data_IF_682146056166
#
_entry.id   IF_682146056166
#
_cell.length_a   1.000
_cell.length_b   1.000
_cell.length_c   1.000
_cell.angle_alpha   90.00
_cell.angle_beta   90.00
_cell.angle_gamma   90.00
#
_symmetry.space_group_name_H-M   'P 1'
#
loop_
_entity.id
_entity.type
_entity.pdbx_description
1 polymer ?
#
# COMPACT_ATOMS: atom_id res chain seq x y z
N UNK A 1 -19.59 -21.00 -6.87
CA UNK A 1 -19.62 -19.41 -7.73
C UNK A 1 -18.10 -19.07 -7.32
N UNK A 2 -17.31 -18.65 -8.81
CA UNK A 2 -16.15 -18.29 -8.48
C UNK A 2 -16.57 -16.61 -8.43
N UNK A 3 -16.26 -15.98 -7.11
CA UNK A 3 -16.11 -14.75 -7.22
C UNK A 3 -15.08 -14.01 -7.77
N UNK A 4 -15.13 -13.72 -9.24
CA UNK A 4 -14.14 -13.15 -9.67
C UNK A 4 -13.90 -11.70 -9.13
N UNK A 5 -12.60 -11.74 -8.56
CA UNK A 5 -12.11 -10.31 -8.09
C UNK A 5 -11.96 -9.71 -9.04
N UNK A 6 -12.98 -8.41 -9.17
CA UNK A 6 -13.07 -7.69 -10.16
C UNK A 6 -11.46 -6.69 -10.81
N UNK A 7 -11.13 -7.67 -12.11
CA UNK A 7 -9.69 -7.37 -12.61
C UNK A 7 -10.27 -5.84 -13.54
N UNK A 8 -10.57 -4.91 -13.52
CA UNK A 8 -10.01 -3.98 -14.66
C UNK A 8 -10.39 -2.30 -13.36
N UNK A 9 -10.19 -1.70 -14.76
CA UNK A 9 -9.71 -0.11 -13.82
C UNK A 9 -10.89 0.67 -13.18
N UNK A 10 -11.90 -0.21 -13.07
CA UNK A 10 -13.42 -0.46 -12.50
C UNK A 10 -13.53 -0.46 -10.90
N UNK A 11 -12.44 -0.64 -10.05
CA UNK A 11 -12.42 -1.16 -8.64
C UNK A 11 -12.88 0.44 -8.02
N UNK A 12 -13.01 -0.15 -7.33
CA UNK A 12 -14.01 0.50 -5.79
C UNK A 12 -12.71 1.93 -5.42
N UNK A 13 -11.52 1.31 -5.40
CA UNK A 13 -10.07 1.73 -5.39
C UNK A 13 -10.11 2.76 -6.15
N UNK A 14 -9.84 2.45 -7.87
CA UNK A 14 -9.83 3.43 -8.56
C UNK A 14 -10.82 4.24 -8.67
N UNK A 15 -12.24 4.26 -8.88
CA UNK A 15 -13.32 5.03 -9.23
C UNK A 15 -12.60 6.36 -7.84
N UNK A 16 -12.41 6.05 -6.67
CA UNK A 16 -12.09 7.53 -5.78
C UNK A 16 -10.67 8.11 -6.29
N UNK A 17 -10.09 7.60 -7.04
CA UNK A 17 -8.81 8.49 -7.23
C UNK A 17 -8.87 9.63 -7.60
N UNK A 18 -8.25 10.65 -7.32
CA UNK A 18 -7.40 11.62 -7.73
C UNK A 18 -6.46 11.97 -8.22
N UNK A 19 -6.33 12.92 -9.16
CA UNK A 19 -4.52 13.46 -9.34
C UNK A 19 -4.85 15.27 -8.93
N UNK A 20 -3.18 15.42 -8.09
CA UNK A 20 -3.15 16.70 -8.45
C UNK A 20 -2.86 17.65 -9.09
N UNK A 21 -2.63 18.89 -9.47
CA UNK A 21 -1.82 19.69 -10.16
C UNK A 21 -0.34 19.18 -10.64
N UNK A 22 0.52 18.48 -9.83
CA UNK A 22 1.55 18.16 -10.77
C UNK A 22 1.38 16.43 -11.11
N UNK A 23 -0.16 15.77 -11.54
CA UNK A 23 -0.13 14.83 -11.67
C UNK A 23 -0.02 13.27 -10.84
N UNK A 24 -0.32 13.67 -9.63
CA UNK A 24 0.30 12.20 -8.33
C UNK A 24 -1.25 11.89 -8.29
N UNK A 25 -1.20 10.96 -8.12
CA UNK A 25 -2.44 10.12 -7.82
C UNK A 25 -2.66 10.31 -5.97
N UNK A 26 -3.77 10.47 -5.11
CA UNK A 26 -3.97 10.47 -4.32
C UNK A 26 -5.51 10.06 -3.79
N UNK A 27 -5.52 10.16 -2.37
CA UNK A 27 -7.28 9.65 -2.02
C UNK A 27 -7.40 10.27 -0.60
N UNK A 28 -8.51 10.58 -0.63
CA UNK A 28 -9.13 11.39 0.74
C UNK A 28 -9.63 10.48 1.87
N UNK A 29 -9.25 10.41 2.65
CA UNK A 29 -8.98 9.39 3.98
C UNK A 29 -10.75 9.11 4.25
N UNK A 30 -11.47 10.24 3.99
CA UNK A 30 -12.94 10.54 4.09
C UNK A 30 -13.92 9.62 2.83
N UNK A 31 -13.24 9.66 1.99
CA UNK A 31 -13.93 9.20 0.72
C UNK A 31 -13.44 7.62 0.69
N UNK A 32 -12.05 6.98 1.43
CA UNK A 32 -11.36 5.67 1.38
C UNK A 32 -12.55 5.19 2.07
N UNK A 33 -12.74 5.92 3.65
CA UNK A 33 -13.43 5.37 4.95
C UNK A 33 -14.83 5.25 3.99
N UNK A 34 -15.33 5.67 3.50
CA UNK A 34 -17.10 5.18 2.97
C UNK A 34 -16.94 3.98 2.04
N UNK A 35 -15.53 4.03 1.30
CA UNK A 35 -15.25 3.27 -0.04
C UNK A 35 -15.03 1.48 0.94
N UNK A 36 -14.50 1.56 2.25
CA UNK A 36 -14.20 0.78 2.76
C UNK A 36 -14.99 0.41 4.12
N UNK A 37 -16.56 1.40 4.04
CA UNK A 37 -17.57 0.36 4.72
C UNK A 37 -17.16 0.85 6.07
N UNK A 38 -16.81 1.83 6.29
CA UNK A 38 -16.85 2.67 7.97
C UNK A 38 -17.99 3.55 7.64
N UNK A 39 -18.58 3.85 9.00
CA UNK A 39 -19.93 4.75 8.91
C UNK A 39 -19.24 5.93 10.14
N UNK A 40 -18.46 5.86 10.99
CA UNK A 40 -17.92 6.22 11.64
C UNK A 40 -16.33 6.83 11.73
N UNK A 41 -16.13 7.79 11.02
CA UNK A 41 -14.52 8.15 10.57
C UNK A 41 -13.87 7.82 12.07
N UNK A 42 -14.11 8.27 12.98
CA UNK A 42 -13.41 7.71 14.37
C UNK A 42 -12.45 6.28 14.07
N UNK A 43 -13.58 5.47 14.15
CA UNK A 43 -13.14 3.84 14.09
C UNK A 43 -12.04 3.91 12.64
N UNK A 44 -12.22 4.43 11.49
CA UNK A 44 -11.41 4.53 10.48
C UNK A 44 -9.65 5.65 11.06
N UNK A 45 -9.76 6.52 11.93
CA UNK A 45 -8.80 6.94 12.09
C UNK A 45 -7.87 6.26 12.81
N UNK A 46 -8.24 4.95 14.10
CA UNK A 46 -7.84 3.66 14.35
C UNK A 46 -6.91 2.74 13.41
N UNK A 47 -7.56 2.70 12.26
CA UNK A 47 -6.99 2.51 11.24
C UNK A 47 -6.13 3.00 10.19
N UNK A 48 -5.76 4.02 10.21
CA UNK A 48 -5.45 4.99 9.61
C UNK A 48 -4.21 4.89 10.44
N UNK A 49 -3.54 4.86 12.23
CA UNK A 49 -2.93 4.87 12.79
C UNK A 49 -2.43 3.70 12.84
N UNK A 50 -2.64 2.28 12.72
CA UNK A 50 -2.21 0.94 12.74
C UNK A 50 -1.72 1.17 10.99
N UNK A 51 -1.76 1.91 10.10
CA UNK A 51 -1.30 1.98 8.63
C UNK A 51 -0.05 3.04 8.80
N UNK A 52 -0.14 3.62 9.70
CA UNK A 52 1.27 4.92 9.82
C UNK A 52 2.21 3.91 10.99
N UNK A 53 1.55 3.46 11.78
CA UNK A 53 3.09 2.21 12.37
C UNK A 53 3.73 1.18 11.40
N UNK A 54 2.54 0.59 10.61
CA UNK A 54 2.99 -0.40 9.37
C UNK A 54 4.05 0.73 8.68
N UNK A 55 3.65 2.09 8.12
CA UNK A 55 4.81 2.66 7.41
C UNK A 55 6.03 2.78 8.07
N UNK A 56 6.05 3.14 9.36
CA UNK A 56 7.39 3.47 9.84
C UNK A 56 8.12 2.34 10.22
N UNK A 57 7.54 1.41 11.04
CA UNK A 57 8.10 -0.18 10.79
C UNK A 57 8.74 -0.78 9.79
N UNK A 58 8.24 -0.70 7.94
CA UNK A 58 8.28 -0.49 7.13
C UNK A 58 9.31 0.79 6.36
N UNK A 59 10.44 1.65 7.77
CA UNK A 59 10.95 2.21 7.52
C UNK A 59 11.20 3.11 6.16
N UNK A 60 9.25 3.24 5.67
CA UNK A 60 8.79 4.78 5.10
C UNK A 60 8.63 5.80 5.76
N UNK A 61 8.75 6.95 5.23
CA UNK A 61 8.28 8.53 5.67
C UNK A 61 7.39 8.64 5.33
N UNK A 62 6.41 8.88 6.71
CA UNK A 62 4.57 8.70 6.56
C UNK A 62 4.28 9.98 6.04
N UNK A 63 5.44 10.88 5.85
CA UNK A 63 4.95 12.29 5.26
C UNK A 63 4.49 11.86 3.47
N UNK A 64 5.36 11.01 2.90
CA UNK A 64 5.16 10.85 1.73
C UNK A 64 3.97 10.39 1.41
N UNK A 65 3.41 9.82 2.09
CA UNK A 65 1.83 8.74 1.72
C UNK A 65 1.18 9.01 2.98
N UNK A 66 1.23 9.68 4.02
CA UNK A 66 -0.03 10.35 4.89
C UNK A 66 0.31 11.62 5.10
N UNK A 67 -0.94 12.66 4.28
CA UNK A 67 -0.44 14.03 4.30
C UNK A 67 -1.66 14.69 5.05
N UNK A 68 -1.40 15.59 6.50
CA UNK A 68 -2.94 16.00 7.33
C UNK A 68 -2.94 17.18 6.61
N UNK A 69 -4.82 17.33 6.15
CA UNK A 69 -5.22 18.58 5.38
C UNK A 69 -6.54 18.70 5.86
N UNK A 70 -7.15 19.86 5.71
CA UNK A 70 -8.44 20.15 5.75
C UNK A 70 -9.53 19.77 4.55
N UNK A 71 -10.62 18.78 5.03
CA UNK A 71 -11.82 18.65 4.13
C UNK A 71 -13.07 19.47 4.65
N UNK A 72 -13.58 19.85 3.63
CA UNK A 72 -14.84 20.21 3.54
C UNK A 72 -15.82 18.88 3.87
N UNK A 73 -16.64 19.00 4.84
CA UNK A 73 -17.70 17.87 5.22
C UNK A 73 -19.09 18.54 5.28
N UNK A 74 -20.14 17.89 4.53
CA UNK A 74 -21.48 18.14 5.26
C UNK A 74 -21.79 17.60 6.23
N UNK A 75 -22.34 18.54 6.90
CA UNK A 75 -22.97 17.81 8.35
C UNK A 75 -24.70 18.00 8.40
N UNK A 76 -25.14 17.12 8.85
CA UNK A 76 -26.62 17.06 9.24
C UNK A 76 -27.39 18.13 9.00
N UNK A 77 -27.57 19.49 9.02
CA UNK A 77 -27.68 20.69 9.09
C UNK A 77 -27.59 21.47 7.46
N UNK A 78 -27.20 20.24 6.79
CA UNK A 78 -26.84 20.84 5.27
C UNK A 78 -25.81 21.69 4.75
N UNK A 79 -25.01 22.53 6.07
CA UNK A 79 -24.22 23.93 6.09
C UNK A 79 -23.07 22.45 5.76
N UNK A 80 -22.05 23.04 5.55
CA UNK A 80 -20.28 22.55 5.13
C UNK A 80 -19.71 22.73 6.17
N UNK A 81 -18.91 22.23 6.89
CA UNK A 81 -17.57 22.61 8.32
C UNK A 81 -16.08 21.98 7.96
N UNK A 82 -15.37 22.71 8.11
CA UNK A 82 -14.22 22.05 7.50
C UNK A 82 -13.34 21.45 8.61
N UNK A 83 -13.00 20.55 8.03
CA UNK A 83 -12.60 19.38 9.32
C UNK A 83 -11.45 18.62 9.40
N UNK A 84 -10.21 17.96 10.18
CA UNK A 84 -9.24 17.85 9.83
C UNK A 84 -9.38 16.27 8.60
N UNK A 85 -8.70 15.94 7.80
CA UNK A 85 -8.72 15.21 6.86
C UNK A 85 -6.78 14.39 6.57
N UNK A 86 -6.63 12.88 5.61
CA UNK A 86 -5.59 12.70 5.37
C UNK A 86 -5.77 12.56 3.48
N UNK A 87 -5.17 13.12 3.29
CA UNK A 87 -4.13 12.97 1.92
C UNK A 87 -3.51 11.50 1.75
N UNK A 88 -3.93 10.35 1.01
CA UNK A 88 -3.23 9.34 1.33
C UNK A 88 -2.50 8.93 -0.33
N UNK A 89 -1.52 8.70 0.07
CA UNK A 89 -0.83 7.48 -1.21
C UNK A 89 -1.32 6.03 -1.76
N UNK A 90 -1.17 5.60 -2.95
CA UNK A 90 -1.52 4.71 -3.17
C UNK A 90 -1.28 3.37 -2.19
N UNK A 91 0.02 3.17 -1.52
CA UNK A 91 0.61 2.78 -0.79
C UNK A 91 0.24 2.93 1.04
N UNK A 92 -0.20 4.45 0.88
CA UNK A 92 -1.01 4.25 2.49
C UNK A 92 -2.54 3.64 2.36
N UNK A 93 -3.20 3.74 1.05
CA UNK A 93 -4.17 3.02 1.24
C UNK A 93 -4.31 1.45 1.60
N UNK A 94 -2.79 0.88 0.14
CA UNK A 94 -2.51 -0.36 0.65
C UNK A 94 -2.62 -1.18 2.27
N UNK A 95 -2.06 -0.40 2.94
CA UNK A 95 -1.52 -0.52 4.46
C UNK A 95 -2.42 -0.25 5.36
N UNK A 96 -3.45 0.48 5.02
CA UNK A 96 -5.29 0.79 5.26
C UNK A 96 -5.63 -0.84 5.10
N UNK A 97 -6.23 -1.28 4.31
CA UNK A 97 -6.67 -2.04 3.85
C UNK A 97 -5.92 -3.51 4.65
N UNK A 98 -4.82 -3.35 4.35
CA UNK A 98 -4.22 -4.72 5.13
C UNK A 98 -4.10 -4.62 6.80
N UNK A 99 -4.55 -3.39 7.47
CA UNK A 99 -4.55 -3.36 8.68
C UNK A 99 -5.87 -2.91 9.02
N UNK A 100 -6.67 -3.27 8.14
CA UNK A 100 -8.30 -3.19 8.83
C UNK A 100 -8.89 -4.24 9.07
N UNK A 101 -10.60 -4.00 9.43
CA UNK A 101 -11.18 -5.15 9.77
C UNK A 101 -11.86 -6.36 9.14
N UNK A 102 -11.30 -7.16 9.38
CA UNK A 102 -11.40 -8.47 8.44
C UNK A 102 -13.06 -8.51 8.30
N UNK A 103 -13.97 -8.54 9.87
CA UNK A 103 -14.79 -8.32 9.68
C UNK A 103 -15.80 -7.90 8.17
N UNK A 104 -15.15 -6.66 7.84
CA UNK A 104 -15.80 -6.36 6.80
C UNK A 104 -15.58 -7.01 5.79
N UNK A 105 -16.52 -7.71 4.74
CA UNK A 105 -16.64 -8.22 2.95
C UNK A 105 -15.50 -7.12 2.31
N UNK A 106 -15.75 -5.81 2.14
CA UNK A 106 -14.88 -5.41 1.41
C UNK A 106 -13.49 -5.28 1.92
N UNK A 107 -12.77 -5.38 3.04
CA UNK A 107 -11.74 -5.58 3.55
C UNK A 107 -11.41 -7.03 3.18
N UNK A 108 -12.13 -8.23 3.65
CA UNK A 108 -11.58 -9.48 3.44
C UNK A 108 -11.19 -10.20 1.63
N UNK A 109 -12.30 -9.64 1.00
CA UNK A 109 -11.85 -9.08 -0.24
C UNK A 109 -10.68 -8.51 -0.96
N UNK A 110 -10.10 -7.09 -0.51
CA UNK A 110 -9.39 -6.15 -0.37
C UNK A 110 -7.97 -7.29 -0.18
N UNK A 111 -7.99 -7.63 0.88
CA UNK A 111 -6.72 -8.91 1.68
C UNK A 111 -6.50 -9.84 0.42
N UNK A 112 -7.70 -10.56 0.34
CA UNK A 112 -7.89 -11.99 -1.08
C UNK A 112 -7.06 -11.28 -2.24
N UNK A 113 -7.78 -10.21 -2.54
CA UNK A 113 -6.49 -9.48 -3.69
C UNK A 113 -5.20 -9.28 -3.65
N UNK A 114 -4.70 -8.94 -2.20
CA UNK A 114 -3.49 -8.89 -1.96
C UNK A 114 -2.79 -10.46 -2.18
N UNK A 115 -3.33 -11.42 -1.71
CA UNK A 115 -2.93 -12.75 -1.33
C UNK A 115 -2.36 -13.47 -3.06
N UNK A 116 -3.40 -13.06 -3.60
CA UNK A 116 -3.66 -13.13 -5.07
C UNK A 116 -2.88 -12.62 -5.78
N UNK A 117 -2.80 -11.54 -5.77
CA UNK A 117 -1.59 -10.65 -6.60
C UNK A 117 -0.28 -10.65 -6.36
N UNK A 118 0.07 -11.24 -5.12
CA UNK A 118 1.54 -11.68 -4.87
C UNK A 118 1.86 -12.81 -5.58
N UNK A 119 0.99 -13.60 -5.56
CA UNK A 119 1.11 -15.08 -5.75
C UNK A 119 1.20 -15.15 -7.56
N UNK A 120 0.57 -14.15 -8.34
CA UNK A 120 0.39 -13.61 -9.74
C UNK A 120 1.78 -12.99 -10.04
N UNK A 121 2.43 -12.38 -9.17
CA UNK A 121 3.85 -11.58 -9.36
C UNK A 121 4.85 -12.34 -8.60
N UNK A 122 4.88 -13.38 -7.65
CA UNK A 122 5.95 -14.57 -7.57
C UNK A 122 6.05 -15.78 -9.03
N UNK A 123 4.80 -15.62 -9.81
CA UNK A 123 4.99 -16.95 -10.90
C UNK A 123 5.27 -16.31 -11.99
N UNK A 124 4.84 -14.58 -12.13
CA UNK A 124 5.26 -13.95 -13.60
C UNK A 124 7.09 -13.49 -13.36
N UNK A 125 7.79 -13.76 -12.03
CA UNK A 125 8.93 -13.83 -12.14
C UNK A 125 9.70 -15.12 -11.53
N UNK A 126 9.05 -15.87 -11.84
CA UNK A 126 9.47 -17.12 -11.56
C UNK A 126 9.81 -17.54 -13.34
N UNK A 127 8.25 -17.23 -14.29
CA UNK A 127 8.53 -17.32 -15.92
C UNK A 127 9.42 -16.63 -16.27
N UNK A 128 9.51 -15.60 -16.04
CA UNK A 128 10.72 -14.78 -16.53
C UNK A 128 12.02 -15.28 -16.61
N UNK A 129 11.99 -16.00 -15.34
CA UNK A 129 12.93 -16.90 -15.00
C UNK A 129 13.79 -18.31 -15.79
N UNK A 130 12.53 -18.83 -16.37
CA UNK A 130 12.43 -19.97 -17.05
C UNK A 130 12.66 -19.68 -18.49
N UNK A 131 12.55 -18.29 -18.61
CA UNK A 131 12.40 -18.16 -20.16
C UNK A 131 14.11 -17.53 -20.34
N UNK A 132 14.49 -17.40 -19.54
CA UNK A 132 16.09 -17.75 -20.01
C UNK A 132 16.71 -18.38 -20.22
N UNK A 133 17.29 -18.98 -21.67
CA UNK A 133 17.72 -19.68 -22.43
C UNK A 133 19.32 -20.30 -21.93
N UNK A 134 20.36 -19.49 -21.53
CA UNK A 134 21.51 -19.47 -21.07
C UNK A 134 21.61 -19.42 -19.45
N UNK A 135 22.89 -20.29 -19.25
CA UNK A 135 23.53 -20.18 -17.72
C UNK A 135 23.96 -19.05 -17.34
N UNK A 136 24.52 -17.85 -18.19
CA UNK A 136 25.08 -16.74 -18.03
C UNK A 136 23.85 -15.93 -18.25
N UNK A 137 22.78 -15.79 -18.85
CA UNK A 137 21.77 -14.99 -18.56
C UNK A 137 20.63 -15.04 -16.86
N UNK A 138 20.84 -16.59 -16.57
CA UNK A 138 20.04 -17.10 -15.53
C UNK A 138 21.07 -16.69 -14.02
N UNK A 139 22.18 -17.01 -14.45
CA UNK A 139 23.47 -16.34 -13.56
C UNK A 139 23.40 -14.77 -13.20
N UNK A 140 23.29 -13.76 -13.84
CA UNK A 140 22.79 -12.49 -14.26
C UNK A 140 21.90 -12.46 -13.40
N UNK A 141 20.67 -12.88 -13.53
CA UNK A 141 19.44 -12.42 -12.93
C UNK A 141 19.51 -13.12 -12.09
N UNK A 142 19.92 -13.53 -11.21
CA UNK A 142 19.90 -14.18 -9.91
C UNK A 142 20.79 -12.99 -9.60
N UNK A 143 22.06 -12.91 -9.38
CA UNK A 143 22.66 -11.76 -8.97
C UNK A 143 22.54 -10.38 -8.78
N UNK A 144 21.14 -9.85 -10.15
CA UNK A 144 21.13 -8.45 -9.62
C UNK A 144 19.71 -8.75 -8.34
N UNK A 145 18.99 -10.03 -8.63
CA UNK A 145 18.12 -10.23 -7.59
C UNK A 145 18.74 -10.14 -5.90
N UNK A 146 19.83 -10.74 -5.91
CA UNK A 146 21.03 -11.05 -4.81
C UNK A 146 21.60 -9.47 -4.15
N UNK A 147 21.78 -8.71 -5.55
CA UNK A 147 22.46 -7.08 -5.25
C UNK A 147 21.26 -6.26 -4.55
N UNK A 148 20.39 -6.60 -5.04
CA UNK A 148 18.61 -5.74 -4.54
C UNK A 148 18.63 -6.09 -3.33
N UNK A 149 18.34 -7.48 -2.74
CA UNK A 149 18.03 -7.75 -1.83
C UNK A 149 19.19 -7.24 -0.51
N UNK A 150 20.70 -7.61 -1.22
CA UNK A 150 21.48 -6.94 -0.14
C UNK A 150 21.73 -5.31 0.13
N UNK A 151 21.64 -4.59 -0.88
CA UNK A 151 21.07 -3.23 -0.80
C UNK A 151 20.45 -2.91 0.29
N UNK A 152 18.91 -3.50 0.42
CA UNK A 152 17.77 -3.35 0.63
C UNK A 152 17.97 -4.01 2.37
N UNK A 153 18.91 -5.21 2.75
CA UNK A 153 19.19 -5.74 3.59
C UNK A 153 20.18 -4.75 4.74
N UNK A 154 21.30 -4.04 3.70
CA UNK A 154 22.41 -3.28 4.13
C UNK A 154 21.40 -2.04 4.50
N UNK A 155 21.13 -1.24 3.93
CA UNK A 155 20.33 -0.13 4.33
C UNK A 155 19.28 -0.64 4.98
N UNK A 156 18.64 -1.66 5.91
CA UNK A 156 18.25 -1.99 6.90
C UNK A 156 19.03 -1.84 8.09
N UNK A 157 19.75 -2.64 7.82
CA UNK A 157 20.45 -2.71 8.91
C UNK A 157 21.48 -1.55 9.31
N UNK A 158 22.07 -0.77 8.78
CA UNK A 158 22.70 0.80 9.02
C UNK A 158 21.23 1.39 9.55
N UNK A 159 20.06 1.65 9.13
CA UNK A 159 18.73 2.27 9.59
C UNK A 159 18.81 1.69 11.18
N UNK A 160 19.10 0.61 11.53
CA UNK A 160 18.95 -0.33 13.05
C UNK A 160 20.04 0.15 13.32
N UNK A 161 21.08 0.87 13.17
CA UNK A 161 22.48 1.15 14.13
C UNK A 161 22.94 -0.34 13.96
N UNK A 162 23.33 -1.02 12.92
CA UNK A 162 24.42 -1.93 13.02
C UNK A 162 25.49 -1.12 12.03
N UNK A 163 26.69 -1.01 12.72
CA UNK A 163 27.67 -0.15 11.92
C UNK A 163 28.55 -1.19 11.62
N UNK A 164 28.98 -2.09 11.56
CA UNK A 164 30.13 -2.83 11.29
C UNK A 164 29.65 -3.83 10.35
N UNK A 165 30.82 -3.56 9.44
CA UNK A 165 30.75 -4.56 8.03
C UNK A 165 31.74 -5.91 8.04
N UNK A 166 31.16 -6.41 9.54
CA UNK A 166 31.73 -8.06 9.53
C UNK A 166 30.93 -9.02 9.29
N UNK A 167 30.44 -9.60 8.68
CA UNK A 167 29.43 -10.59 8.41
C UNK A 167 28.84 -10.96 7.32
N UNK A 168 28.62 -10.33 6.15
CA UNK A 168 28.18 -10.16 5.10
C UNK A 168 28.95 -10.57 4.03
N UNK A 169 30.03 -11.52 4.11
CA UNK A 169 30.59 -12.00 2.65
C UNK A 169 29.78 -13.40 2.31
#
# INVERSE_FOLDING_TARGET
MENEVSKGPDSIFEKIKRTDENGNEYWTARTLAKALDYTDFRNFLAVIEKAKEACINSHQQVANHLVEFNEMVSIGSGAKRLMPSYKLSRYACYLIVQNADPSKEVIALGQTYFAVQTRLQEIQQMEAYNRLNTEDERRLFLRNEMAEHNTQLAVAAKNAGVVEPLDYA
#
